data_IF_092148194181
#
_entry.id   IF_092148194181
#
_cell.length_a   1.000
_cell.length_b   1.000
_cell.length_c   1.000
_cell.angle_alpha   90.00
_cell.angle_beta   90.00
_cell.angle_gamma   90.00
#
_symmetry.space_group_name_H-M   'P 1'
#
loop_
_entity.id
_entity.type
_entity.pdbx_description
1 polymer ?
#
# COMPACT_ATOMS: atom_id res chain seq x y z
N UNK A 1 12.65 6.59 -5.71
CA UNK A 1 12.10 6.93 -4.52
C UNK A 1 10.97 8.14 -3.77
N UNK A 2 9.78 7.38 -3.55
CA UNK A 2 8.68 8.05 -3.02
C UNK A 2 9.07 8.32 -1.45
N UNK A 3 8.64 9.74 -0.86
CA UNK A 3 8.56 10.05 0.44
C UNK A 3 7.57 10.17 0.65
N UNK A 4 7.06 9.20 2.10
CA UNK A 4 6.05 8.48 2.55
C UNK A 4 6.06 9.20 4.14
N UNK A 5 4.39 8.62 5.23
CA UNK A 5 4.63 8.74 6.48
C UNK A 5 4.53 6.97 6.34
N UNK A 6 4.73 6.39 7.41
CA UNK A 6 4.56 5.31 8.01
C UNK A 6 3.90 4.98 9.04
N UNK A 7 2.49 4.53 9.32
CA UNK A 7 1.58 4.87 10.29
C UNK A 7 1.16 3.61 10.88
N UNK A 8 0.87 3.54 12.46
CA UNK A 8 0.05 2.62 13.16
C UNK A 8 -1.60 3.04 13.41
N UNK A 9 -2.55 2.78 12.69
CA UNK A 9 -3.92 3.32 12.59
C UNK A 9 -5.02 3.24 14.10
N UNK A 10 -4.19 1.88 14.54
CA UNK A 10 -4.91 0.92 15.26
C UNK A 10 -5.86 -0.21 14.16
N UNK A 11 -5.53 -0.29 13.65
CA UNK A 11 -6.15 -1.51 12.55
C UNK A 11 -5.12 -1.71 11.72
N UNK A 12 -4.73 -1.25 10.99
CA UNK A 12 -3.65 -1.27 9.46
C UNK A 12 -2.21 -0.94 10.40
N UNK A 13 -1.19 -1.30 9.25
CA UNK A 13 0.12 -0.23 9.27
C UNK A 13 -0.10 0.57 7.95
N UNK A 14 -0.35 1.57 7.57
CA UNK A 14 -0.23 2.39 6.45
C UNK A 14 0.57 3.54 5.94
N UNK A 15 1.53 2.98 4.78
CA UNK A 15 2.63 4.20 4.20
C UNK A 15 1.18 5.12 3.63
N UNK A 16 1.86 6.37 3.71
CA UNK A 16 0.88 7.22 2.89
C UNK A 16 2.07 8.13 1.82
N UNK A 17 2.19 8.37 1.08
CA UNK A 17 3.09 9.32 0.11
C UNK A 17 2.60 10.76 0.51
N UNK A 18 3.69 12.02 1.22
CA UNK A 18 3.75 13.16 1.07
C UNK A 18 3.10 14.19 -0.39
N UNK A 19 2.33 15.07 0.25
CA UNK A 19 1.91 15.56 -0.93
C UNK A 19 2.89 16.27 -1.80
N UNK A 20 4.02 16.42 -1.22
CA UNK A 20 4.91 17.78 -1.67
C UNK A 20 6.29 16.73 -2.19
N UNK A 21 6.32 15.36 -2.28
CA UNK A 21 7.36 14.64 -3.48
C UNK A 21 6.68 14.82 -5.11
N UNK A 22 8.05 15.21 -5.12
CA UNK A 22 8.56 16.10 -6.78
C UNK A 22 8.68 14.76 -8.34
N UNK A 23 8.32 13.50 -7.46
CA UNK A 23 7.75 12.30 -8.46
C UNK A 23 6.84 11.89 -7.82
N UNK A 24 5.73 11.51 -9.15
CA UNK A 24 4.77 10.96 -8.92
C UNK A 24 4.73 9.85 -9.66
N UNK A 25 4.24 8.61 -9.13
CA UNK A 25 4.23 7.36 -10.42
C UNK A 25 2.81 7.08 -10.28
N UNK A 26 2.42 6.55 -11.47
CA UNK A 26 1.41 6.54 -12.21
C UNK A 26 0.84 5.01 -12.65
N UNK A 27 -0.17 4.17 -12.15
CA UNK A 27 -0.48 3.30 -12.54
C UNK A 27 -1.50 3.22 -13.79
N UNK A 28 -1.13 2.65 -14.93
CA UNK A 28 -1.52 2.41 -15.98
C UNK A 28 -1.50 1.21 -16.91
N UNK A 29 -2.24 1.20 -17.87
CA UNK A 29 -2.56 0.07 -18.62
C UNK A 29 -3.49 -1.05 -17.89
N UNK A 30 -3.44 -2.31 -18.65
CA UNK A 30 -4.30 -3.32 -18.32
C UNK A 30 -5.84 -3.04 -18.37
N UNK A 31 -6.50 -3.13 -17.57
CA UNK A 31 -7.96 -2.67 -17.34
C UNK A 31 -8.46 -1.80 -17.43
N UNK A 32 -7.56 -0.29 -17.04
CA UNK A 32 -7.18 0.81 -16.51
C UNK A 32 -7.93 2.13 -18.00
N UNK A 33 -8.88 2.82 -17.72
CA UNK A 33 -9.07 3.50 -18.63
C UNK A 33 -8.37 4.84 -18.74
N UNK A 34 -8.00 5.37 -17.24
CA UNK A 34 -7.52 6.17 -16.88
C UNK A 34 -5.93 6.47 -16.18
N UNK A 35 -5.75 7.38 -16.12
CA UNK A 35 -4.14 7.43 -15.13
C UNK A 35 -4.54 7.32 -13.51
N UNK A 36 -3.72 6.65 -12.70
CA UNK A 36 -4.35 6.48 -11.69
C UNK A 36 -2.89 7.18 -10.99
N UNK A 37 -2.52 8.14 -10.12
CA UNK A 37 -1.16 8.06 -9.07
C UNK A 37 -1.93 7.40 -7.73
N UNK A 38 -0.73 6.81 -7.48
CA UNK A 38 0.06 6.14 -6.24
C UNK A 38 -0.30 7.39 -5.24
N UNK A 39 -0.65 6.30 -3.94
CA UNK A 39 -1.33 7.45 -2.94
C UNK A 39 -0.88 6.74 -1.76
N UNK A 40 -1.36 5.20 -1.21
CA UNK A 40 -1.14 5.13 -0.04
C UNK A 40 -0.77 3.02 -0.27
N UNK A 41 -0.16 2.68 0.63
CA UNK A 41 0.17 1.16 0.90
C UNK A 41 -0.71 1.02 2.50
N UNK A 42 -1.49 -0.25 2.23
CA UNK A 42 -2.22 -0.89 3.36
C UNK A 42 -1.67 -2.14 3.65
N UNK A 43 -1.22 -2.60 5.03
CA UNK A 43 -0.16 -4.09 4.98
C UNK A 43 -1.37 -4.96 6.10
N UNK A 44 -1.83 -5.54 5.32
CA UNK A 44 -2.95 -6.92 6.22
C UNK A 44 -2.50 -8.10 6.52
N UNK A 45 -2.23 -8.73 7.95
CA UNK A 45 -1.53 -9.73 8.26
C UNK A 45 -2.29 -10.66 8.73
N UNK A 46 -2.35 -11.65 9.19
CA UNK A 46 -3.01 -12.36 10.29
C UNK A 46 -2.28 -12.84 11.53
N UNK A 47 -2.79 -13.38 12.74
CA UNK A 47 -1.86 -13.59 14.23
C UNK A 47 -1.18 -14.71 13.59
N UNK A 48 -1.44 -15.52 12.58
CA UNK A 48 -0.51 -16.79 11.78
C UNK A 48 -0.21 -17.03 10.69
N UNK A 49 -0.11 -17.47 10.72
CA UNK A 49 0.50 -18.16 8.84
C UNK A 49 -0.69 -18.14 7.86
N UNK A 50 -1.15 -19.05 8.50
CA UNK A 50 -2.40 -19.63 8.00
C UNK A 50 -3.48 -19.00 7.18
N UNK A 51 -3.71 -17.71 7.57
CA UNK A 51 -4.47 -16.41 7.22
C UNK A 51 -4.00 -15.27 7.75
N UNK A 52 -4.63 -14.35 6.60
CA UNK A 52 -4.28 -12.68 7.48
C UNK A 52 -4.43 -12.08 5.79
N UNK A 53 -4.41 -12.44 4.23
CA UNK A 53 -5.19 -11.81 3.53
C UNK A 53 -6.50 -11.55 3.31
N UNK A 54 -6.89 -10.71 3.30
CA UNK A 54 -8.66 -10.28 2.49
C UNK A 54 -9.09 -10.96 1.67
N UNK A 55 -8.20 -11.09 0.51
CA UNK A 55 -8.72 -11.63 -0.52
C UNK A 55 -7.85 -13.05 -0.33
N UNK A 56 -8.92 -13.89 -1.39
CA UNK A 56 -8.62 -15.39 -1.09
C UNK A 56 -8.64 -16.15 -3.23
N UNK A 57 -7.49 -17.08 -3.04
CA UNK A 57 -7.45 -17.89 -4.11
C UNK A 57 -8.07 -19.36 -4.53
N UNK A 58 -9.53 -19.26 -4.73
CA UNK A 58 -9.83 -20.97 -4.75
C UNK A 58 -10.12 -21.60 -3.15
N UNK A 59 -10.43 -20.17 -2.50
CA UNK A 59 -10.72 -19.87 -1.13
C UNK A 59 -9.40 -20.47 -0.17
N UNK A 60 -8.69 -20.31 -0.64
CA UNK A 60 -7.24 -20.16 0.23
C UNK A 60 -6.89 -19.46 0.61
N UNK A 61 -6.81 -18.86 1.91
CA UNK A 61 -5.78 -17.42 2.37
C UNK A 61 -4.62 -17.55 2.14
N UNK A 62 -3.68 -16.05 2.32
CA UNK A 62 -3.17 -16.16 2.32
C UNK A 62 -2.19 -15.16 3.41
N UNK A 63 -0.97 -15.53 3.97
CA UNK A 63 -0.22 -15.40 5.75
C UNK A 63 -0.56 -13.36 5.58
N UNK A 64 -0.38 -13.09 4.74
CA UNK A 64 -0.83 -11.28 4.30
C UNK A 64 -0.38 -11.15 2.88
N UNK A 65 -1.40 -9.63 3.15
CA UNK A 65 -1.81 -9.14 1.45
C UNK A 65 -1.30 -7.66 1.85
N UNK A 66 -0.65 -7.06 0.74
CA UNK A 66 -0.07 -5.99 0.00
C UNK A 66 -1.47 -5.23 -0.79
N UNK A 67 -2.08 -4.08 -0.11
CA UNK A 67 -2.74 -3.60 -0.63
C UNK A 67 -2.17 -1.90 -0.93
N UNK A 68 -2.15 -1.24 -2.74
CA UNK A 68 -1.63 -0.43 -3.50
C UNK A 68 -2.56 0.40 -3.52
N UNK A 69 -2.99 1.63 -3.29
CA UNK A 69 -3.69 2.54 -3.77
C UNK A 69 -3.59 3.49 -4.23
N UNK A 70 -4.80 3.83 -5.19
CA UNK A 70 -4.20 4.84 -6.04
C UNK A 70 -5.25 6.01 -6.40
N UNK A 71 -5.40 7.09 -6.90
CA UNK A 71 -6.47 8.40 -7.03
C UNK A 71 -6.42 8.69 -8.79
N UNK A 72 -7.46 8.78 -9.27
CA UNK A 72 -7.81 8.99 -10.24
C UNK A 72 -7.14 10.56 -11.12
N UNK A 73 -5.83 10.70 -11.12
CA UNK A 73 -5.95 12.01 -11.09
C UNK A 73 -5.80 12.79 -12.55
N UNK A 74 -6.83 12.07 -13.02
CA UNK A 74 -6.47 12.64 -14.52
C UNK A 74 -8.31 13.30 -14.33
N UNK A 75 -9.16 12.84 -13.39
CA UNK A 75 -10.56 13.25 -13.69
C UNK A 75 -10.66 13.92 -12.27
N UNK A 76 -10.24 13.68 -10.82
CA UNK A 76 -9.92 13.99 -9.75
C UNK A 76 -8.52 15.00 -9.06
N UNK A 77 -8.32 16.20 -8.35
CA UNK A 77 -7.63 16.64 -8.02
C UNK A 77 -6.83 16.08 -6.98
N UNK A 78 -7.21 15.16 -5.81
CA UNK A 78 -6.57 14.16 -4.99
C UNK A 78 -7.54 13.09 -4.79
N UNK A 79 -6.44 12.46 -3.72
CA UNK A 79 -7.30 11.17 -3.28
C UNK A 79 -8.85 11.32 -2.50
N UNK A 80 -8.76 12.47 -1.07
CA UNK A 80 -9.80 12.50 -0.71
C UNK A 80 -10.90 12.86 -1.45
N UNK A 81 -11.02 13.73 -2.53
CA UNK A 81 -11.68 14.28 -3.51
C UNK A 81 -12.34 12.74 -4.43
N UNK A 82 -11.39 11.95 -4.77
CA UNK A 82 -11.87 11.21 -5.74
C UNK A 82 -12.47 9.53 -5.07
N UNK A 83 -12.35 9.51 -3.60
CA UNK A 83 -12.98 8.89 -2.95
C UNK A 83 -14.18 7.91 -3.14
N UNK A 84 -14.73 9.11 -2.97
CA UNK A 84 -16.32 8.99 -2.91
C UNK A 84 -16.68 9.53 -4.39
N UNK A 85 -16.24 8.77 -5.62
CA UNK A 85 -16.24 9.55 -6.75
C UNK A 85 -16.03 8.30 -7.82
N UNK A 86 -16.93 8.18 -8.89
CA UNK A 86 -17.34 6.96 -9.52
C UNK A 86 -16.00 6.81 -10.59
N UNK A 87 -15.24 5.82 -10.09
CA UNK A 87 -13.84 5.72 -11.17
C UNK A 87 -12.74 6.30 -10.15
N UNK A 88 -12.99 6.52 -9.36
CA UNK A 88 -12.27 7.57 -8.41
C UNK A 88 -10.71 6.91 -8.02
N UNK A 89 -10.44 5.22 -7.47
CA UNK A 89 -9.86 4.85 -6.87
C UNK A 89 -9.49 3.71 -7.69
N UNK A 90 -7.79 3.46 -7.54
CA UNK A 90 -7.92 1.65 -8.11
C UNK A 90 -6.94 1.40 -7.16
N UNK A 91 -7.39 0.31 -6.69
CA UNK A 91 -6.16 -1.24 -6.03
C UNK A 91 -5.73 -2.16 -6.42
N UNK A 92 -4.66 -2.78 -6.67
CA UNK A 92 -3.26 -3.66 -6.79
C UNK A 92 -3.65 -4.16 -5.49
N UNK A 93 -3.94 -5.24 -5.35
CA UNK A 93 -3.66 -6.74 -3.94
C UNK A 93 -2.29 -7.48 -5.02
N UNK A 94 -1.51 -7.33 -3.64
CA UNK A 94 -0.29 -8.62 -4.08
C UNK A 94 -0.65 -9.49 -2.50
N UNK A 95 -0.60 -10.88 -2.98
CA UNK A 95 -1.18 -11.53 -2.14
C UNK A 95 0.31 -12.18 -1.48
N UNK A 96 0.79 -12.19 -0.40
CA UNK A 96 2.25 -13.10 0.33
C UNK A 96 2.14 -14.01 0.54
N UNK A 97 3.43 -15.04 0.20
CA UNK A 97 3.74 -16.49 0.93
C UNK A 97 4.96 -16.33 1.61
N UNK A 98 5.01 -17.21 2.64
CA UNK A 98 6.54 -17.56 3.08
C UNK A 98 7.09 -18.46 2.18
N UNK A 99 8.43 -17.71 2.61
CA UNK A 99 9.33 -18.20 2.03
C UNK A 99 11.10 -18.07 2.62
N UNK A 100 11.73 -18.36 2.22
CA UNK A 100 13.56 -18.86 3.34
C UNK A 100 14.35 -17.37 2.76
N UNK A 101 14.04 -16.64 2.17
CA UNK A 101 14.50 -15.07 2.03
C UNK A 101 13.23 -14.20 2.42
N UNK A 102 13.59 -12.96 3.06
CA UNK A 102 12.73 -11.90 3.14
C UNK A 102 13.01 -10.71 1.97
N UNK A 103 11.79 -10.35 1.31
CA UNK A 103 11.97 -9.76 0.55
C UNK A 103 12.62 -8.05 0.95
N UNK A 104 13.67 -7.79 0.39
CA UNK A 104 14.23 -6.61 0.50
C UNK A 104 13.49 -4.92 0.80
N UNK A 105 12.40 -5.05 -0.49
CA UNK A 105 11.61 -3.91 -0.59
C UNK A 105 10.98 -4.14 0.90
N UNK A 106 10.07 -4.71 0.84
CA UNK A 106 9.13 -5.17 2.43
C UNK A 106 9.78 -4.95 3.59
N UNK A 107 11.26 -5.39 3.56
CA UNK A 107 11.98 -4.98 4.52
C UNK A 107 12.14 -3.66 5.04
N UNK A 108 12.21 -2.71 4.11
CA UNK A 108 12.08 -0.92 4.22
C UNK A 108 10.57 -0.35 5.16
N UNK A 109 9.75 -1.10 4.80
CA UNK A 109 8.24 -0.94 5.85
C UNK A 109 9.08 -1.85 6.74
N UNK A 110 8.58 -2.66 7.48
CA UNK A 110 8.66 -3.94 8.23
C UNK A 110 10.21 -3.53 9.18
N UNK A 111 11.16 -2.67 9.02
CA UNK A 111 12.26 -2.19 9.96
C UNK A 111 11.44 -0.99 10.85
N UNK A 112 10.85 -0.56 9.88
CA UNK A 112 9.48 1.04 10.78
C UNK A 112 8.70 0.44 12.19
N UNK A 113 8.26 -0.79 12.02
CA UNK A 113 7.50 -1.57 12.91
C UNK A 113 7.45 -0.95 14.19
N UNK A 114 8.66 -1.24 14.76
CA UNK A 114 9.02 -0.63 15.81
C UNK A 114 8.78 0.68 16.45
N UNK A 115 9.22 1.52 15.49
CA UNK A 115 8.56 3.10 15.83
C UNK A 115 7.49 3.45 15.58
N UNK A 116 6.43 2.42 15.33
CA UNK A 116 4.65 2.66 14.87
C UNK A 116 4.09 1.91 16.02
N UNK A 117 4.81 0.88 16.47
CA UNK A 117 3.86 0.16 17.63
C UNK A 117 2.92 0.28 18.36
N UNK A 118 2.91 1.49 19.01
CA UNK A 118 2.36 2.79 19.59
C UNK A 118 2.03 3.45 18.85
N UNK A 119 0.62 3.94 17.75
CA UNK A 119 0.43 4.40 16.81
C UNK A 119 -0.13 5.72 16.84
N UNK A 120 0.83 6.75 17.92
CA UNK A 120 0.87 7.94 18.20
C UNK A 120 1.58 9.12 17.56
N UNK A 121 3.17 8.30 16.62
CA UNK A 121 3.45 9.15 16.07
C UNK A 121 4.02 7.95 14.38
N UNK A 122 4.08 8.73 13.51
CA UNK A 122 3.76 8.46 12.28
C UNK A 122 5.71 8.40 12.24
N UNK A 123 6.27 7.65 11.19
CA UNK A 123 7.38 7.78 11.13
C UNK A 123 7.98 7.98 9.16
N UNK A 124 8.68 8.97 9.02
CA UNK A 124 9.04 9.02 7.85
C UNK A 124 9.84 8.36 7.14
N UNK A 125 9.96 7.75 5.92
CA UNK A 125 10.37 6.52 5.25
C UNK A 125 9.91 6.68 4.10
N UNK A 126 11.81 6.19 2.79
CA UNK A 126 11.39 6.33 1.71
C UNK A 126 11.32 4.88 0.93
N UNK A 127 10.49 5.15 -0.19
CA UNK A 127 9.87 3.95 -0.50
C UNK A 127 10.47 3.56 -1.89
N UNK A 128 11.38 2.22 -2.56
CA UNK A 128 11.84 2.29 -3.68
C UNK A 128 10.27 1.81 -4.73
N UNK A 129 9.97 1.80 -5.26
CA UNK A 129 8.80 1.19 -5.97
C UNK A 129 9.23 -0.64 -6.58
N UNK A 130 8.69 -1.25 -5.53
CA UNK A 130 8.71 -2.40 -6.13
C UNK A 130 8.99 -3.12 -7.97
N UNK A 131 9.97 -3.40 -8.10
CA UNK A 131 9.90 -3.77 -9.73
C UNK A 131 9.50 -5.12 -9.68
N UNK A 132 8.25 -4.87 -9.67
CA UNK A 132 7.11 -5.93 -10.50
C UNK A 132 7.34 -6.56 -11.66
#
# INVERSE_FOLDING_TARGET
>A
MINGLISNTGHSVIFTVENETRHHINITGGPLSYKYQFHEIHIHYGLHDQFGSEHAINGYSFPAEIQIFGFNSQLYSNFSEALHKAQGIVSISLLLQLGDLSNPELRILTEELENIKYGVFPTFVNVFFLQL
#
